data_IF_935610814895
#
_entry.id   IF_935610814895
#
_cell.length_a   1.000
_cell.length_b   1.000
_cell.length_c   1.000
_cell.angle_alpha   90.00
_cell.angle_beta   90.00
_cell.angle_gamma   90.00
#
_symmetry.space_group_name_H-M   'P 1'
#
loop_
_entity.id
_entity.type
_entity.pdbx_description
1 polymer ?
#
# COMPACT_ATOMS: atom_id res chain seq x y z
N UNK A 1 22.50 8.24 -5.50
CA UNK A 1 21.92 8.00 -4.23
C UNK A 1 20.53 6.88 -4.54
N UNK A 2 21.13 5.67 -3.47
CA UNK A 2 20.33 4.41 -3.99
C UNK A 2 18.89 4.64 -3.83
N UNK A 3 17.82 3.70 -4.13
CA UNK A 3 16.42 3.94 -3.27
C UNK A 3 16.23 3.47 -1.81
N UNK A 4 16.89 2.24 -1.58
CA UNK A 4 17.46 1.72 -0.34
C UNK A 4 17.86 2.74 0.65
N UNK A 5 18.57 3.46 0.11
CA UNK A 5 19.84 4.65 1.03
C UNK A 5 18.47 5.81 1.09
N UNK A 6 18.00 6.23 0.26
CA UNK A 6 16.88 7.36 0.34
C UNK A 6 15.40 6.73 1.30
N UNK A 7 15.19 5.41 1.47
CA UNK A 7 14.27 5.33 2.38
C UNK A 7 14.40 4.55 3.70
N UNK A 8 15.48 3.95 4.34
CA UNK A 8 16.28 4.07 5.38
C UNK A 8 16.51 5.33 6.07
N UNK A 9 17.01 6.64 4.99
CA UNK A 9 17.44 7.88 6.04
C UNK A 9 15.96 8.58 6.11
N UNK A 10 15.04 8.32 5.29
CA UNK A 10 13.67 9.28 5.96
C UNK A 10 12.93 8.18 6.79
N UNK A 11 12.82 6.74 6.69
CA UNK A 11 12.23 6.33 7.76
C UNK A 11 13.18 6.56 9.31
N UNK A 12 14.46 6.80 9.23
CA UNK A 12 15.47 6.86 10.61
C UNK A 12 14.68 7.99 11.03
N UNK A 13 14.48 9.06 9.94
CA UNK A 13 14.08 10.54 10.43
C UNK A 13 12.70 10.38 10.71
N UNK A 14 11.89 9.95 10.68
CA UNK A 14 10.39 9.94 11.04
C UNK A 14 10.12 8.67 12.22
N UNK A 15 11.61 8.01 12.77
CA UNK A 15 11.21 6.64 14.00
C UNK A 15 10.39 7.14 14.99
N UNK A 16 10.38 8.25 15.60
CA UNK A 16 9.95 9.03 16.51
C UNK A 16 8.30 9.01 16.38
N UNK A 17 7.74 8.77 15.27
CA UNK A 17 6.43 8.80 15.71
C UNK A 17 5.67 7.49 15.59
N UNK A 18 4.53 8.01 16.17
CA UNK A 18 3.27 6.45 16.39
C UNK A 18 2.64 6.45 14.86
N UNK A 19 2.70 5.54 14.25
CA UNK A 19 2.38 5.18 13.27
C UNK A 19 1.23 4.90 12.64
N UNK A 20 0.30 5.45 11.99
CA UNK A 20 -1.58 5.84 12.04
C UNK A 20 -1.80 4.84 10.48
N UNK A 21 -2.98 4.03 10.71
CA UNK A 21 -3.11 3.34 9.60
C UNK A 21 -3.60 4.13 8.79
N UNK A 22 -3.64 4.14 6.84
CA UNK A 22 -4.11 5.16 5.94
C UNK A 22 -5.88 4.65 5.93
N UNK A 23 -6.71 5.45 5.94
CA UNK A 23 -8.14 6.21 6.46
C UNK A 23 -8.91 5.28 5.43
N UNK A 24 -7.85 4.96 4.04
CA UNK A 24 -9.50 4.31 2.89
C UNK A 24 -8.74 2.79 3.14
N UNK A 25 -7.73 2.40 3.28
CA UNK A 25 -7.53 0.56 4.22
C UNK A 25 -8.26 0.54 5.24
N UNK A 26 -8.49 1.46 6.72
CA UNK A 26 -9.10 1.33 7.43
C UNK A 26 -10.68 1.22 6.91
N UNK A 27 -11.01 2.10 5.94
CA UNK A 27 -12.74 1.90 5.79
C UNK A 27 -12.86 0.81 4.58
N UNK A 28 -12.32 0.21 3.86
CA UNK A 28 -11.96 -1.05 2.88
C UNK A 28 -11.97 -2.32 3.84
N UNK A 29 -10.64 -1.91 4.67
CA UNK A 29 -10.69 -3.82 5.06
C UNK A 29 -11.26 -4.06 6.25
N UNK A 30 -11.88 -3.02 7.28
CA UNK A 30 -12.65 -2.94 8.00
C UNK A 30 -13.96 -3.47 8.21
N UNK A 31 -14.73 -4.13 7.22
CA UNK A 31 -15.69 -4.61 6.39
C UNK A 31 -15.25 -6.08 5.84
N UNK A 32 -14.00 -6.63 5.49
CA UNK A 32 -13.49 -8.03 5.22
C UNK A 32 -13.21 -8.51 6.38
N UNK A 33 -13.64 -9.86 6.26
CA UNK A 33 -12.90 -11.20 6.93
C UNK A 33 -11.71 -11.23 7.42
N UNK A 34 -11.17 -10.85 8.31
CA UNK A 34 -9.68 -11.22 8.60
C UNK A 34 -9.31 -12.44 8.02
N UNK A 35 -8.57 -12.97 7.56
CA UNK A 35 -7.32 -13.67 6.61
C UNK A 35 -5.84 -13.83 6.88
N UNK A 36 -5.02 -13.61 5.67
CA UNK A 36 -3.55 -13.38 5.21
C UNK A 36 -3.57 -12.44 4.53
N UNK A 37 -2.97 -11.50 5.17
CA UNK A 37 -2.80 -9.68 4.34
C UNK A 37 -1.45 -9.97 4.08
N UNK A 38 -0.69 -9.23 2.92
CA UNK A 38 0.24 -8.33 2.19
C UNK A 38 0.44 -7.23 2.35
N UNK A 39 1.05 -6.77 3.02
CA UNK A 39 1.46 -4.93 2.78
C UNK A 39 2.60 -4.41 2.35
N UNK A 40 2.48 -4.07 1.08
CA UNK A 40 3.24 -3.73 0.29
C UNK A 40 3.81 -2.16 0.62
N UNK A 41 5.65 -2.24 0.58
CA UNK A 41 5.75 -0.77 0.95
C UNK A 41 5.36 0.27 2.17
N UNK A 42 5.30 -1.37 3.21
CA UNK A 42 4.78 -0.68 4.39
C UNK A 42 5.09 0.21 5.39
N UNK A 43 6.39 0.95 4.97
CA UNK A 43 7.05 2.25 6.28
C UNK A 43 7.29 1.77 7.12
N UNK A 44 6.47 3.06 8.11
CA UNK A 44 6.49 2.38 9.53
C UNK A 44 5.46 1.62 10.37
N UNK A 45 4.64 0.50 9.22
CA UNK A 45 4.03 0.05 9.33
C UNK A 45 2.43 -0.01 10.26
N UNK A 46 2.39 0.93 9.79
CA UNK A 46 0.95 1.68 10.52
C UNK A 46 -0.73 0.98 10.10
N UNK A 47 -0.27 0.62 8.61
CA UNK A 47 -1.67 -0.12 8.19
C UNK A 47 -1.33 -1.99 8.07
N UNK A 48 0.18 -2.39 8.66
CA UNK A 48 0.49 -3.75 9.38
C UNK A 48 -0.19 -4.07 10.56
N UNK A 49 0.05 -2.96 11.45
CA UNK A 49 -0.52 -2.98 12.77
C UNK A 49 -1.96 -2.93 12.81
N UNK A 50 -2.20 -2.32 12.43
CA UNK A 50 -4.30 -2.19 12.34
C UNK A 50 -4.53 -3.24 11.75
N UNK A 51 -4.22 -3.76 10.91
CA UNK A 51 -4.30 -5.35 10.50
C UNK A 51 -4.46 -6.08 11.02
N UNK A 52 -3.13 -6.57 11.95
CA UNK A 52 -2.53 -7.86 12.98
C UNK A 52 -3.84 -7.30 14.04
N UNK A 53 -4.11 -6.00 14.37
CA UNK A 53 -5.08 -6.02 15.85
C UNK A 53 -6.44 -6.17 15.24
N UNK A 54 -6.87 -6.58 13.98
CA UNK A 54 -7.86 -6.76 13.62
C UNK A 54 -7.82 -8.62 13.75
N UNK A 55 -6.75 -9.36 13.70
CA UNK A 55 -6.85 -10.61 13.81
C UNK A 55 -5.87 -11.20 12.15
N UNK A 56 -5.84 -10.08 11.40
CA UNK A 56 -4.86 -10.35 10.33
C UNK A 56 -3.58 -11.44 10.52
N UNK A 57 -3.44 -12.08 9.34
CA UNK A 57 -2.12 -12.62 9.20
C UNK A 57 -1.21 -11.95 8.59
N UNK A 58 -0.33 -10.96 8.99
CA UNK A 58 -0.15 -9.65 8.64
C UNK A 58 1.47 -10.48 7.78
N UNK A 59 1.82 -10.96 6.12
CA UNK A 59 3.41 -10.29 5.77
C UNK A 59 3.27 -8.73 5.45
N UNK A 60 4.52 -7.62 6.25
CA UNK A 60 4.72 -6.46 5.34
C UNK A 60 5.79 -6.39 5.12
N UNK A 61 6.18 -6.11 3.67
CA UNK A 61 7.01 -5.47 3.26
C UNK A 61 7.95 -4.55 2.50
N UNK A 62 9.16 -3.91 2.75
CA UNK A 62 9.60 -2.74 2.20
C UNK A 62 10.90 -2.62 1.92
N UNK A 63 11.65 -2.02 1.32
CA UNK A 63 13.01 -1.65 0.85
C UNK A 63 13.74 -1.46 1.80
N UNK A 64 13.57 -0.66 2.95
CA UNK A 64 13.60 -0.04 3.60
C UNK A 64 14.23 -0.96 4.97
N UNK A 65 15.30 -1.15 5.63
CA UNK A 65 15.57 -1.95 6.73
C UNK A 65 15.23 -1.46 7.97
N UNK A 66 15.48 0.17 7.48
CA UNK A 66 15.15 0.83 9.44
C UNK A 66 13.59 0.81 9.11
N UNK A 67 12.59 0.85 8.32
CA UNK A 67 11.32 0.26 8.69
C UNK A 67 10.87 -1.02 8.96
N UNK A 68 11.45 -2.02 8.59
CA UNK A 68 11.26 -3.30 8.85
C UNK A 68 11.68 -3.64 10.06
N UNK A 69 12.73 -3.09 10.72
CA UNK A 69 13.35 -2.98 11.89
C UNK A 69 12.61 -2.43 13.13
N UNK A 70 12.04 -1.21 12.45
CA UNK A 70 11.14 -0.32 13.93
C UNK A 70 9.74 -1.21 13.54
N UNK A 71 9.42 -2.12 12.77
CA UNK A 71 8.10 -2.72 12.77
C UNK A 71 8.38 -3.95 13.79
N UNK A 72 9.54 -4.79 13.60
CA UNK A 72 9.65 -6.05 14.20
C UNK A 72 9.89 -5.75 15.28
N UNK A 73 10.54 -3.85 16.06
CA UNK A 73 10.87 -4.00 17.52
C UNK A 73 9.63 -3.40 17.91
N UNK A 74 8.51 -3.61 17.37
CA UNK A 74 7.29 -3.43 17.98
C UNK A 74 6.68 -4.93 18.73
N UNK A 75 7.13 -5.99 18.17
CA UNK A 75 7.22 -7.61 19.12
C UNK A 75 5.75 -8.01 18.61
N UNK A 76 4.80 -7.02 17.46
CA UNK A 76 3.61 -7.74 17.40
C UNK A 76 3.44 -8.45 15.97
N UNK A 77 2.71 -10.25 16.52
CA UNK A 77 3.04 -11.07 15.08
C UNK A 77 2.44 -10.82 13.95
N UNK A 78 3.52 -9.74 13.17
CA UNK A 78 3.70 -9.90 11.69
C UNK A 78 5.01 -10.03 11.31
N UNK A 79 5.15 -10.69 10.26
CA UNK A 79 6.18 -10.95 9.38
C UNK A 79 6.83 -9.97 8.88
N UNK A 80 7.48 -9.28 9.31
CA UNK A 80 8.14 -7.83 8.65
C UNK A 80 9.52 -8.44 7.50
N UNK A 81 9.70 -8.32 6.27
CA UNK A 81 10.27 -8.74 5.76
C UNK A 81 10.98 -7.53 4.76
N UNK A 82 12.60 -7.16 4.66
CA UNK A 82 13.17 -6.64 3.54
C UNK A 82 13.18 -6.90 2.31
N UNK A 83 12.20 -6.52 1.44
CA UNK A 83 12.41 -6.59 -0.41
C UNK A 83 12.40 -5.66 -0.81
N UNK A 84 13.36 -5.75 -1.91
CA UNK A 84 13.43 -4.91 -3.22
C UNK A 84 12.75 -5.45 -4.18
N UNK A 85 10.89 -4.93 -4.30
CA UNK A 85 9.78 -5.21 -5.22
C UNK A 85 10.15 -5.30 -6.80
N UNK A 86 11.74 -4.52 -7.03
CA UNK A 86 12.00 -4.46 -8.60
C UNK A 86 12.50 -5.35 -8.70
N UNK A 87 13.04 -5.93 -7.76
CA UNK A 87 13.85 -7.21 -8.07
C UNK A 87 13.30 -9.04 -7.44
N UNK A 88 12.68 -8.71 -6.79
CA UNK A 88 12.18 -10.01 -5.74
C UNK A 88 10.52 -9.70 -5.13
N UNK A 89 9.99 -10.64 -4.59
CA UNK A 89 8.41 -10.38 -4.25
C UNK A 89 8.36 -11.62 -3.39
N UNK A 90 7.35 -11.31 -2.16
CA UNK A 90 7.74 -12.10 -0.62
C UNK A 90 6.29 -13.32 -1.49
N UNK A 91 6.96 -14.83 -1.28
CA UNK A 91 6.20 -15.94 -1.20
C UNK A 91 5.03 -16.11 -0.48
N UNK A 92 4.23 -16.85 -0.86
CA UNK A 92 2.66 -16.90 -0.60
C UNK A 92 1.24 -16.62 -0.93
N UNK A 93 0.39 -16.82 -0.96
CA UNK A 93 -0.81 -16.62 -1.14
C UNK A 93 -1.51 -15.23 -0.08
N UNK A 94 -2.59 -13.95 -0.63
CA UNK A 94 -3.34 -13.41 0.62
C UNK A 94 -4.34 -13.31 0.30
N UNK A 95 -5.68 -12.97 0.98
CA UNK A 95 -6.79 -12.82 1.37
C UNK A 95 -6.60 -11.20 0.94
N UNK A 96 -6.17 -10.47 1.14
CA UNK A 96 -6.11 -9.36 0.95
C UNK A 96 -4.51 -8.55 0.31
N UNK A 97 -3.99 -8.01 -0.54
CA UNK A 97 -2.66 -7.45 -1.03
C UNK A 97 -3.00 -6.09 -0.74
N UNK A 98 -2.66 -5.12 -0.35
CA UNK A 98 -2.70 -3.83 0.05
C UNK A 98 -1.49 -2.63 -0.66
N UNK A 99 -1.77 -1.92 -1.13
CA UNK A 99 -0.34 -1.09 -2.01
C UNK A 99 -1.10 0.39 -1.69
N UNK A 100 -0.63 1.00 -0.34
CA UNK A 100 -0.88 2.31 0.21
C UNK A 100 -0.28 3.21 -0.42
N UNK A 101 -0.55 4.14 -1.36
CA UNK A 101 0.42 5.52 -1.67
C UNK A 101 1.81 4.75 -1.75
N UNK A 102 1.71 3.71 -2.59
CA UNK A 102 3.25 2.65 -3.34
C UNK A 102 4.07 3.70 -4.49
N UNK A 103 4.12 4.52 -3.93
CA UNK A 103 5.41 5.29 -5.04
C UNK A 103 6.68 5.36 -4.15
N UNK A 104 7.73 5.90 -5.91
CA UNK A 104 9.32 6.39 -5.90
C UNK A 104 9.32 7.00 -5.88
N UNK A 105 10.29 7.78 -6.39
CA UNK A 105 11.12 8.48 -7.14
C UNK A 105 12.28 7.48 -7.80
N UNK A 106 12.68 6.68 -7.57
CA UNK A 106 13.50 5.98 -8.32
C UNK A 106 12.51 5.13 -9.61
N UNK A 107 13.20 4.44 -10.25
CA UNK A 107 12.77 3.55 -11.36
C UNK A 107 12.46 2.45 -10.86
N UNK A 108 11.03 2.24 -10.99
CA UNK A 108 10.59 0.84 -10.38
C UNK A 108 9.20 0.82 -11.74
N UNK A 109 9.35 -0.40 -12.20
CA UNK A 109 7.90 -0.88 -12.88
C UNK A 109 6.70 -1.58 -12.24
N UNK A 110 5.97 -0.40 -11.48
CA UNK A 110 5.14 -0.49 -10.66
C UNK A 110 3.96 -1.55 -11.43
N UNK A 111 3.73 -1.00 -12.56
CA UNK A 111 2.79 -2.33 -12.77
C UNK A 111 2.91 -3.65 -13.08
N UNK A 112 4.00 -3.97 -13.37
CA UNK A 112 5.05 -5.43 -13.25
C UNK A 112 4.81 -5.64 -11.42
N UNK A 113 5.06 -5.03 -10.80
CA UNK A 113 4.98 -5.44 -9.24
C UNK A 113 3.53 -5.56 -8.82
N UNK A 114 2.81 -4.50 -9.18
CA UNK A 114 1.48 -4.72 -8.94
C UNK A 114 0.70 -6.40 -9.85
N UNK A 115 1.07 -6.76 -11.20
CA UNK A 115 0.41 -7.63 -11.60
C UNK A 115 1.42 -8.99 -10.32
N UNK A 116 2.29 -8.75 -10.67
CA UNK A 116 2.58 -9.82 -9.42
C UNK A 116 1.89 -10.08 -8.23
N UNK A 117 1.62 -8.80 -7.50
CA UNK A 117 0.72 -8.56 -6.23
C UNK A 117 -0.43 -9.66 -6.29
N UNK A 118 -1.08 -9.24 -7.50
CA UNK A 118 -2.31 -9.71 -8.24
C UNK A 118 -1.72 -11.04 -8.35
N UNK A 119 -1.03 -11.90 -8.80
CA UNK A 119 -1.09 -13.38 -9.06
C UNK A 119 -0.33 -13.76 -7.60
N UNK A 120 -0.65 -13.15 -6.45
CA UNK A 120 -0.43 -13.55 -5.16
C UNK A 120 -1.54 -13.38 -4.56
N UNK A 121 -2.75 -13.14 -5.06
CA UNK A 121 -4.44 -13.12 -3.96
C UNK A 121 -4.71 -14.52 -4.20
N UNK A 122 -5.34 -14.59 -3.27
CA UNK A 122 -6.11 -16.15 -2.95
C UNK A 122 -7.30 -16.28 -4.15
N UNK A 123 -8.33 -17.17 -4.48
CA UNK A 123 -9.35 -16.96 -4.98
C UNK A 123 -10.39 -16.32 -3.66
N UNK A 124 -11.17 -15.35 -4.40
CA UNK A 124 -12.47 -14.64 -3.41
C UNK A 124 -11.38 -13.37 -2.54
N UNK A 125 -10.29 -13.70 -2.71
CA UNK A 125 -9.52 -12.12 -2.40
C UNK A 125 -9.59 -10.99 -3.35
N UNK A 126 -8.54 -10.08 -2.41
CA UNK A 126 -8.86 -8.54 -2.96
C UNK A 126 -7.42 -8.01 -3.25
N UNK A 127 -6.92 -7.56 -4.16
CA UNK A 127 -5.50 -6.38 -4.17
C UNK A 127 -6.34 -5.03 -4.41
N UNK A 128 -5.72 -4.57 -3.05
CA UNK A 128 -6.11 -2.91 -2.91
C UNK A 128 -5.06 -2.09 -3.03
N UNK A 129 -5.54 -1.35 -3.82
CA UNK A 129 -4.29 0.25 -4.31
C UNK A 129 -5.07 1.48 -4.34
N UNK A 130 -4.45 1.88 -3.81
CA UNK A 130 -4.65 3.80 -2.81
C UNK A 130 -3.56 3.93 -3.55
N UNK A 131 -3.62 5.66 -4.38
CA UNK A 131 -2.63 6.46 -4.59
C UNK A 131 -3.41 7.63 -4.36
N UNK A 132 -2.13 8.71 -4.46
CA UNK A 132 -2.78 10.07 -4.60
C UNK A 132 -3.38 10.50 -6.01
N UNK A 133 -4.55 11.55 -5.61
CA UNK A 133 -5.29 11.41 -7.22
C UNK A 133 -5.27 12.99 -6.80
N UNK A 134 -4.68 14.00 -6.31
CA UNK A 134 -4.37 15.33 -5.81
C UNK A 134 -2.95 15.91 -5.11
N UNK A 135 -2.21 16.24 -5.49
CA UNK A 135 -1.15 17.31 -4.78
C UNK A 135 -1.74 17.94 -3.64
N UNK A 136 -1.54 17.54 -2.36
CA UNK A 136 -1.92 18.70 -1.26
C UNK A 136 -1.02 19.85 -1.15
N UNK A 137 -1.49 20.89 -0.51
CA UNK A 137 -1.18 22.34 -0.54
C UNK A 137 0.35 22.40 -0.13
N UNK A 138 1.00 21.30 0.96
CA UNK A 138 2.09 21.39 1.38
C UNK A 138 2.97 20.70 0.80
N UNK A 139 2.69 19.41 -0.30
CA UNK A 139 3.53 19.08 -1.46
C UNK A 139 4.63 19.71 -1.99
N UNK A 140 5.68 18.91 -2.09
CA UNK A 140 7.20 19.59 -2.76
C UNK A 140 6.75 19.34 -3.89
N UNK A 141 5.82 18.94 -4.91
CA UNK A 141 5.19 18.76 -6.10
C UNK A 141 4.15 19.10 -6.25
N UNK A 142 3.28 20.38 -7.53
CA UNK A 142 2.38 20.59 -7.19
C UNK A 142 1.78 20.28 -8.54
N UNK A 143 2.95 19.61 -9.62
CA UNK A 143 2.27 19.26 -10.55
C UNK A 143 2.52 17.91 -10.83
N UNK A 144 2.77 17.22 -10.11
CA UNK A 144 2.62 15.72 -10.07
C UNK A 144 1.39 15.52 -10.85
N UNK A 145 1.09 14.61 -11.86
CA UNK A 145 -0.05 13.86 -12.49
C UNK A 145 -0.11 12.53 -11.54
N UNK A 146 -1.25 11.99 -11.73
CA UNK A 146 -1.72 10.39 -11.06
C UNK A 146 -2.68 9.90 -12.02
N UNK A 147 -1.92 9.11 -12.28
CA UNK A 147 -2.76 7.70 -13.14
C UNK A 147 -4.24 7.91 -12.31
N UNK A 148 -5.26 7.94 -13.27
CA UNK A 148 -6.50 7.76 -12.74
C UNK A 148 -6.82 5.91 -12.60
N UNK A 149 -8.02 5.82 -11.62
CA UNK A 149 -7.73 4.25 -11.39
C UNK A 149 -7.97 3.42 -11.96
N UNK A 150 -9.34 4.03 -12.94
CA UNK A 150 -9.26 2.84 -14.27
C UNK A 150 -8.11 2.67 -15.18
N UNK A 151 -7.05 3.63 -15.28
CA UNK A 151 -5.57 3.58 -16.29
C UNK A 151 -4.74 2.43 -15.46
N UNK A 152 -4.85 2.67 -14.09
CA UNK A 152 -3.72 1.43 -13.32
C UNK A 152 -4.66 -0.16 -13.52
N UNK A 153 -5.39 -0.30 -13.87
CA UNK A 153 -6.57 -1.11 -13.73
C UNK A 153 -5.68 -1.74 -15.24
N UNK A 154 -5.55 -1.10 -16.05
CA UNK A 154 -6.29 -1.11 -17.16
C UNK A 154 -4.51 -1.52 -17.73
N UNK A 155 -3.32 -0.91 -17.16
CA UNK A 155 -2.13 -1.28 -17.26
C UNK A 155 -1.79 -2.77 -16.71
N UNK A 156 -2.88 -3.22 -15.79
CA UNK A 156 -2.24 -4.52 -14.91
C UNK A 156 -2.66 -5.87 -16.44
N UNK A 157 -3.38 -5.22 -17.14
CA UNK A 157 -3.58 -6.25 -18.49
C UNK A 157 -3.73 -7.44 -17.12
N UNK A 158 -5.25 -7.85 -16.68
CA UNK A 158 -5.60 -8.94 -16.06
C UNK A 158 -6.83 -9.66 -16.43
N UNK A 159 -6.83 -10.60 -16.66
CA UNK A 159 -8.01 -12.05 -17.40
C UNK A 159 -9.18 -11.01 -16.45
N UNK A 160 -10.05 -10.63 -17.34
CA UNK A 160 -11.51 -9.96 -17.02
C UNK A 160 -12.06 -11.69 -16.64
N UNK A 161 -12.18 -12.27 -16.57
CA UNK A 161 -13.09 -13.83 -16.74
C UNK A 161 -12.49 -14.02 -15.04
N UNK A 162 -11.37 -13.75 -14.58
CA UNK A 162 -10.50 -13.95 -13.09
C UNK A 162 -10.36 -12.92 -12.35
N UNK A 163 -10.52 -11.74 -12.70
CA UNK A 163 -10.41 -10.81 -11.86
C UNK A 163 -11.98 -9.72 -12.57
N UNK A 164 -12.41 -9.09 -11.36
CA UNK A 164 -13.47 -8.02 -11.50
C UNK A 164 -13.34 -6.42 -10.55
N UNK A 165 -13.33 -5.33 -10.81
CA UNK A 165 -13.44 -4.02 -11.06
C UNK A 165 -14.73 -3.80 -9.51
N UNK A 166 -13.78 -3.98 -8.02
CA UNK A 166 -15.32 -3.85 -7.33
C UNK A 166 -15.32 -2.36 -7.12
N UNK A 167 -14.26 -1.29 -7.28
CA UNK A 167 -13.93 -0.38 -7.23
C UNK A 167 -12.82 0.41 -8.10
N UNK A 168 -13.34 1.48 -8.31
CA UNK A 168 -12.26 2.42 -9.32
C UNK A 168 -13.22 3.84 -9.11
N UNK A 169 -12.34 4.70 -8.24
CA UNK A 169 -12.89 6.06 -7.72
C UNK A 169 -12.09 6.86 -7.37
N UNK A 170 -12.30 7.81 -7.53
CA UNK A 170 -11.45 9.54 -7.29
C UNK A 170 -12.49 9.81 -5.85
N UNK A 171 -12.22 9.82 -4.97
CA UNK A 171 -12.84 10.04 -3.24
C UNK A 171 -11.77 11.33 -2.39
N UNK A 172 -12.67 12.05 -2.39
CA UNK A 172 -12.06 13.15 -1.07
C UNK A 172 -11.80 12.79 0.00
N UNK A 173 -11.17 13.28 0.65
CA UNK A 173 -10.69 13.36 1.66
C UNK A 173 -10.13 14.36 2.93
N UNK A 174 -11.00 14.76 4.37
CA UNK A 174 -9.86 15.94 4.80
C UNK A 174 -8.27 15.42 4.86
N UNK A 175 -7.25 15.76 4.83
CA UNK A 175 -6.02 15.37 5.02
C UNK A 175 -5.34 16.67 6.02
N UNK A 176 -4.84 15.91 6.98
CA UNK A 176 -3.96 16.59 7.88
C UNK A 176 -2.19 16.97 7.66
N UNK A 177 -2.20 18.03 6.85
CA UNK A 177 -0.38 18.15 7.03
C UNK A 177 0.43 19.05 8.08
N UNK A 178 1.77 19.40 7.60
CA UNK A 178 2.50 19.77 8.86
C UNK A 178 1.92 20.55 9.33
N UNK A 179 2.22 20.95 11.16
CA UNK A 179 1.69 22.49 11.93
C UNK A 179 0.07 22.19 12.12
N UNK A 180 -0.76 20.85 11.87
CA UNK A 180 -1.91 20.50 11.73
C UNK A 180 -2.80 21.45 10.60
N UNK A 181 -2.09 21.67 9.86
CA UNK A 181 -2.92 22.05 8.21
C UNK A 181 -3.65 21.71 7.72
N UNK A 182 -4.80 21.63 7.49
CA UNK A 182 -5.78 20.98 6.83
C UNK A 182 -5.82 21.29 5.46
N UNK A 183 -6.56 20.08 4.59
CA UNK A 183 -7.19 20.65 2.60
C UNK A 183 -7.79 19.51 2.48
N UNK A 184 -8.66 19.60 1.89
CA UNK A 184 -9.44 18.57 1.18
C UNK A 184 -8.48 17.99 0.26
N UNK A 185 -8.26 16.62 -0.27
CA UNK A 185 -7.12 16.03 -1.14
C UNK A 185 -8.10 15.56 -1.99
N UNK A 186 -7.32 14.52 -2.67
CA UNK A 186 -8.25 13.46 -3.68
C UNK A 186 -7.49 11.97 -3.17
N UNK A 187 -7.97 10.89 -3.01
CA UNK A 187 -6.97 9.72 -2.99
C UNK A 187 -7.78 8.81 -4.46
N UNK A 188 -7.18 8.04 -5.52
CA UNK A 188 -7.67 7.49 -6.15
C UNK A 188 -7.63 6.03 -5.80
N UNK A 189 -8.82 5.18 -5.71
CA UNK A 189 -8.94 4.04 -5.31
C UNK A 189 -9.07 3.37 -6.17
N UNK A 190 -8.61 1.83 -6.06
CA UNK A 190 -9.24 1.03 -7.03
C UNK A 190 -9.02 -0.60 -5.79
N UNK A 191 -10.21 -1.26 -6.12
CA UNK A 191 -10.54 -2.44 -5.67
C UNK A 191 -10.11 -3.47 -6.88
N UNK A 192 -9.65 -4.22 -6.88
CA UNK A 192 -10.13 -5.84 -7.77
C UNK A 192 -10.13 -6.97 -7.00
N UNK A 193 -10.73 -7.70 -7.32
CA UNK A 193 -11.63 -9.36 -6.61
C UNK A 193 -10.99 -9.80 -7.31
N UNK A 194 -10.06 -11.32 -6.89
CA UNK A 194 -10.22 -12.39 -7.43
C UNK A 194 -11.41 -13.48 -7.56
N UNK A 195 -11.85 -14.02 -8.77
CA UNK A 195 -13.13 -14.80 -8.68
C UNK A 195 -12.90 -15.86 -7.68
N UNK A 196 -13.87 -16.40 -6.42
CA UNK A 196 -13.85 -17.52 -6.26
C UNK A 196 -13.91 -18.68 -6.67
N UNK A 197 -13.76 -19.89 -6.29
CA UNK A 197 -13.71 -20.82 -7.02
C UNK A 197 -15.59 -21.83 -7.13
#
# INVERSE_FOLDING_TARGET
MSATKFWDELHERRAAGTPKVNARLAEIAGSLTPGTALDLGCGAGGDALWLAARGWRVTAVDISGAAVRSLQARGEPITALRVDLAEDFPEGTFDLVSAQYFHTPFELDRARVLRTAAGSVNPGGRLVVVDHGSAAPWSWDQDAEFAAPGEVAAGLDLDQVVWSIDRAEAAERLATGPAGRTATVVDHILILRRAGR
#
